data_IF_137196853211
#
_entry.id   IF_137196853211
#
_cell.length_a   1.000
_cell.length_b   1.000
_cell.length_c   1.000
_cell.angle_alpha   90.00
_cell.angle_beta   90.00
_cell.angle_gamma   90.00
#
_symmetry.space_group_name_H-M   'P 1'
#
loop_
_entity.id
_entity.type
_entity.pdbx_description
1 polymer ?
#
# COMPACT_ATOMS: atom_id res chain seq x y z
N UNK A 1 11.48 -67.61 11.02
CA UNK A 1 10.90 -66.10 11.15
C UNK A 1 11.23 -65.26 11.02
N UNK A 2 11.26 -64.68 10.20
CA UNK A 2 11.82 -62.52 10.02
C UNK A 2 10.53 -61.81 9.58
N UNK A 3 9.69 -61.03 10.95
CA UNK A 3 8.98 -60.05 10.93
C UNK A 3 8.74 -59.70 12.09
N UNK A 4 9.02 -57.69 12.42
CA UNK A 4 9.15 -56.94 12.00
C UNK A 4 9.53 -55.83 12.40
N UNK A 5 10.86 -55.06 12.38
CA UNK A 5 11.12 -53.50 12.82
C UNK A 5 11.53 -53.11 11.60
N UNK A 6 10.84 -52.83 10.77
CA UNK A 6 10.80 -51.46 9.99
C UNK A 6 9.70 -50.50 9.59
N UNK A 7 9.20 -50.06 10.48
CA UNK A 7 7.91 -49.49 10.27
C UNK A 7 7.52 -48.57 11.22
N UNK A 8 9.00 -47.80 11.43
CA UNK A 8 8.45 -46.64 12.84
C UNK A 8 9.10 -45.00 12.15
N UNK A 9 9.84 -45.06 10.92
CA UNK A 9 10.70 -44.31 10.50
C UNK A 9 9.54 -43.71 9.36
N UNK A 10 8.83 -44.30 8.70
CA UNK A 10 7.98 -43.45 7.83
C UNK A 10 6.56 -42.28 8.04
N UNK A 11 6.40 -42.65 9.44
CA UNK A 11 5.40 -41.24 9.86
C UNK A 11 6.00 -40.19 10.52
N UNK A 12 7.51 -40.20 10.83
CA UNK A 12 7.75 -38.65 11.33
C UNK A 12 7.65 -37.48 9.76
N UNK A 13 7.43 -38.32 9.12
CA UNK A 13 7.75 -37.00 7.45
C UNK A 13 6.12 -36.24 6.99
N UNK A 14 4.75 -37.04 7.73
CA UNK A 14 4.00 -36.44 6.99
C UNK A 14 3.31 -35.65 7.72
N UNK A 15 4.01 -34.72 9.01
CA UNK A 15 3.42 -33.66 10.28
C UNK A 15 4.13 -32.37 9.37
N UNK A 16 4.47 -32.65 8.52
CA UNK A 16 4.74 -30.90 7.57
C UNK A 16 3.29 -30.33 7.32
N UNK A 17 2.88 -29.45 8.94
CA UNK A 17 2.41 -28.49 8.73
C UNK A 17 2.57 -27.30 7.55
N UNK A 18 1.90 -27.76 6.71
CA UNK A 18 2.13 -26.22 5.78
C UNK A 18 2.57 -25.43 6.61
N UNK A 19 3.75 -24.30 6.35
CA UNK A 19 4.45 -23.64 7.25
C UNK A 19 3.36 -22.05 6.29
N UNK A 20 2.58 -21.60 6.90
CA UNK A 20 1.36 -20.51 6.26
C UNK A 20 2.74 -19.85 5.94
N UNK A 21 3.17 -19.46 4.44
CA UNK A 21 3.77 -18.41 4.16
C UNK A 21 3.53 -16.81 4.73
N UNK A 22 3.76 -16.05 5.54
CA UNK A 22 3.32 -14.58 5.48
C UNK A 22 3.36 -14.01 3.87
N UNK A 23 2.07 -13.40 3.41
CA UNK A 23 1.58 -12.77 2.25
C UNK A 23 0.52 -11.61 2.24
N UNK A 24 1.08 -10.45 2.29
CA UNK A 24 0.47 -9.16 2.76
C UNK A 24 0.40 -8.84 0.91
N UNK A 25 -0.86 -8.62 0.92
CA UNK A 25 -1.72 -8.29 -0.32
C UNK A 25 -2.13 -6.98 -0.51
N UNK A 26 -1.69 -5.84 -1.39
CA UNK A 26 -2.18 -4.78 -1.03
C UNK A 26 -2.72 -4.33 -2.28
N UNK A 27 -3.78 -3.21 -2.39
CA UNK A 27 -4.21 -2.37 -3.87
C UNK A 27 -4.79 -1.16 -3.29
N UNK A 28 -4.33 -0.12 -3.93
CA UNK A 28 -5.23 0.90 -3.92
C UNK A 28 -5.76 1.75 -5.38
N UNK A 29 -7.07 1.66 -5.67
CA UNK A 29 -7.36 2.48 -7.08
C UNK A 29 -8.25 3.69 -6.64
N UNK A 30 -7.58 5.13 -7.43
CA UNK A 30 -8.53 5.76 -7.51
C UNK A 30 -9.02 5.64 -8.56
N UNK A 31 -10.46 5.62 -9.07
CA UNK A 31 -10.96 5.36 -10.45
C UNK A 31 -11.70 7.00 -10.90
N UNK A 32 -12.33 7.05 -11.72
CA UNK A 32 -13.58 7.96 -11.92
C UNK A 32 -13.19 9.35 -11.25
N UNK A 33 -12.09 9.89 -11.60
CA UNK A 33 -11.65 10.94 -11.13
C UNK A 33 -13.16 12.41 -11.68
N UNK A 34 -13.74 13.22 -11.10
CA UNK A 34 -14.55 14.02 -11.94
C UNK A 34 -14.20 15.67 -10.90
N UNK A 35 -14.36 16.78 -11.83
CA UNK A 35 -13.89 17.89 -11.70
C UNK A 35 -15.23 18.41 -12.04
N UNK A 36 -15.61 19.33 -11.12
CA UNK A 36 -16.78 20.19 -11.51
C UNK A 36 -16.98 21.71 -11.24
N UNK A 37 -17.39 22.63 -11.75
CA UNK A 37 -17.56 23.99 -11.39
C UNK A 37 -18.51 24.42 -10.90
N UNK A 38 -19.04 25.26 -10.01
CA UNK A 38 -19.83 25.63 -9.56
C UNK A 38 -19.88 27.34 -9.65
N UNK A 39 -20.69 28.07 -10.84
CA UNK A 39 -20.77 29.22 -10.07
C UNK A 39 -21.18 29.86 -8.93
N UNK A 40 -20.79 30.34 -8.17
CA UNK A 40 -21.14 30.99 -6.45
C UNK A 40 -21.37 32.15 -7.16
N UNK A 41 -21.74 33.57 -8.10
CA UNK A 41 -22.23 34.76 -8.34
C UNK A 41 -22.72 34.72 -9.87
N UNK A 42 -23.86 33.99 -10.23
CA UNK A 42 -24.17 33.59 -11.46
C UNK A 42 -24.72 35.24 -12.18
N UNK A 43 -24.78 36.00 -11.58
CA UNK A 43 -25.53 37.45 -11.94
C UNK A 43 -24.05 38.15 -12.72
N UNK A 44 -22.68 37.70 -12.33
CA UNK A 44 -21.64 38.67 -13.19
C UNK A 44 -21.37 38.34 -14.78
N UNK A 45 -22.17 37.31 -15.12
CA UNK A 45 -22.39 36.46 -16.53
C UNK A 45 -21.13 35.91 -16.61
N UNK A 46 -20.13 35.59 -15.57
CA UNK A 46 -19.04 35.01 -16.32
C UNK A 46 -18.88 33.59 -16.17
N UNK A 47 -19.23 32.60 -17.19
CA UNK A 47 -18.88 31.48 -16.62
C UNK A 47 -17.75 30.48 -16.32
N UNK A 48 -17.76 30.02 -15.13
CA UNK A 48 -17.08 29.02 -14.40
C UNK A 48 -16.37 28.38 -15.47
N UNK A 49 -14.94 28.43 -15.50
CA UNK A 49 -13.56 27.71 -15.94
C UNK A 49 -12.84 27.37 -15.03
N UNK A 50 -12.19 26.48 -15.50
CA UNK A 50 -10.73 25.92 -15.10
C UNK A 50 -9.75 26.00 -16.10
N UNK A 51 -8.37 26.16 -15.87
CA UNK A 51 -6.99 25.76 -16.72
C UNK A 51 -5.86 25.03 -15.65
N UNK A 52 -5.31 24.36 -16.36
CA UNK A 52 -3.95 23.66 -16.09
C UNK A 52 -3.05 24.52 -16.81
N UNK A 53 -1.85 24.56 -15.65
CA UNK A 53 -0.50 25.10 -16.71
C UNK A 53 -0.30 23.86 -17.06
N UNK A 54 0.59 23.95 -18.16
CA UNK A 54 1.36 22.82 -19.00
C UNK A 54 2.69 22.84 -17.87
N UNK A 55 1.95 21.79 -16.91
CA UNK A 55 3.27 21.41 -16.64
C UNK A 55 4.31 20.12 -17.83
N UNK A 56 5.38 20.06 -18.19
CA UNK A 56 5.62 19.10 -18.92
C UNK A 56 6.39 17.41 -18.42
N UNK A 57 6.10 17.74 -16.75
CA UNK A 57 5.56 16.18 -16.19
C UNK A 57 4.75 16.50 -15.10
N UNK A 58 3.54 16.29 -15.30
CA UNK A 58 2.33 16.81 -14.18
C UNK A 58 2.03 15.02 -13.39
N UNK A 59 2.73 13.95 -14.18
CA UNK A 59 2.29 13.06 -13.77
C UNK A 59 3.50 12.32 -13.60
N UNK A 60 3.74 11.50 -12.53
CA UNK A 60 4.49 11.00 -11.81
C UNK A 60 4.46 9.37 -11.06
N UNK A 61 4.95 8.36 -11.17
CA UNK A 61 5.05 7.06 -10.82
C UNK A 61 6.15 6.13 -10.20
N UNK A 62 5.89 5.73 -8.90
CA UNK A 62 7.27 5.21 -8.25
C UNK A 62 6.36 3.67 -7.85
N UNK A 63 7.32 2.86 -8.71
CA UNK A 63 7.43 1.96 -7.94
C UNK A 63 8.88 1.55 -6.94
N UNK A 64 8.94 0.52 -5.63
CA UNK A 64 9.26 0.62 -5.17
C UNK A 64 9.78 -1.05 -4.06
N UNK A 65 10.51 -1.52 -4.19
CA UNK A 65 10.48 -3.06 -3.67
C UNK A 65 11.99 -2.64 -2.86
N UNK A 66 11.70 -2.71 -1.81
CA UNK A 66 13.06 -3.01 -0.89
C UNK A 66 13.32 -4.50 -0.24
N UNK A 67 14.29 -4.99 -0.33
CA UNK A 67 14.22 -6.36 0.06
C UNK A 67 15.35 -6.23 0.97
N UNK A 68 15.51 -6.33 2.14
CA UNK A 68 16.70 -6.16 3.13
C UNK A 68 16.82 -7.74 3.29
N UNK A 69 17.99 -8.21 2.53
CA UNK A 69 19.19 -9.47 3.31
C UNK A 69 19.71 -9.41 4.05
N UNK A 70 19.63 -10.23 4.98
CA UNK A 70 20.29 -10.67 6.44
C UNK A 70 21.13 -9.09 6.53
N UNK A 71 21.54 -8.66 7.70
CA UNK A 71 22.52 -7.61 8.39
C UNK A 71 23.62 -7.94 7.79
N UNK A 72 24.69 -8.54 7.30
CA UNK A 72 25.35 -9.23 7.01
C UNK A 72 25.89 -8.65 5.11
N UNK A 73 24.94 -8.56 4.80
CA UNK A 73 25.41 -8.69 3.10
C UNK A 73 24.40 -7.41 2.45
N UNK A 74 24.01 -6.31 3.49
CA UNK A 74 22.90 -5.61 2.98
C UNK A 74 21.85 -5.25 2.43
N UNK A 75 21.34 -4.29 2.08
CA UNK A 75 20.09 -4.36 1.64
C UNK A 75 20.07 -3.57 0.32
N UNK A 76 18.91 -4.41 -0.78
CA UNK A 76 18.84 -4.00 -1.90
C UNK A 76 17.73 -3.62 -2.06
N UNK A 77 18.01 -2.43 -2.82
CA UNK A 77 16.41 -1.43 -2.79
C UNK A 77 16.69 -1.85 -4.80
N UNK A 78 15.71 -1.89 -5.24
CA UNK A 78 14.99 -1.87 -5.99
C UNK A 78 13.77 -0.85 -6.99
N UNK A 79 14.27 0.21 -7.18
CA UNK A 79 13.81 2.13 -7.14
C UNK A 79 13.35 2.20 -8.75
N UNK A 80 11.58 2.30 -9.22
CA UNK A 80 11.86 2.87 -10.39
C UNK A 80 11.08 3.63 -10.32
N UNK A 81 11.27 5.11 -10.76
CA UNK A 81 10.55 6.30 -10.67
C UNK A 81 10.46 6.44 -12.53
N UNK A 82 8.94 7.67 -12.71
CA UNK A 82 8.65 7.90 -14.25
C UNK A 82 7.98 8.52 -14.27
N UNK A 83 7.99 9.31 -15.46
CA UNK A 83 6.81 10.77 -15.51
C UNK A 83 6.33 10.45 -16.72
N UNK A 84 5.09 10.73 -16.91
CA UNK A 84 3.79 10.55 -17.48
C UNK A 84 4.30 10.22 -18.91
N UNK A 85 3.03 9.44 -19.65
CA UNK A 85 2.18 8.20 -19.05
C UNK A 85 3.12 7.15 -19.19
N UNK A 86 2.51 6.43 -17.56
CA UNK A 86 3.61 5.01 -17.24
C UNK A 86 3.00 3.93 -16.40
N UNK A 87 2.92 3.11 -16.84
CA UNK A 87 3.08 1.90 -16.00
C UNK A 87 4.24 1.11 -15.71
N UNK A 88 4.56 0.52 -14.25
CA UNK A 88 5.61 0.10 -13.48
C UNK A 88 5.59 -0.98 -12.91
N UNK A 89 6.44 -1.84 -12.73
CA UNK A 89 6.66 -2.26 -11.66
C UNK A 89 8.03 -2.96 -11.63
N UNK A 90 8.18 -2.82 -10.21
CA UNK A 90 9.34 -3.33 -9.94
C UNK A 90 8.90 -4.90 -9.02
N UNK A 91 10.10 -6.18 -9.13
CA UNK A 91 9.95 -7.57 -8.77
C UNK A 91 10.97 -7.95 -8.04
N UNK A 92 11.16 -8.12 -7.01
CA UNK A 92 12.14 -9.35 -6.66
C UNK A 92 12.56 -10.33 -5.33
N UNK A 93 12.89 -11.39 -5.32
CA UNK A 93 12.22 -12.31 -4.43
C UNK A 93 10.98 -12.14 -3.98
N UNK A 94 10.02 -13.03 -4.44
CA UNK A 94 8.84 -12.71 -3.41
C UNK A 94 8.03 -11.69 -3.10
N UNK A 95 8.23 -10.45 -3.73
CA UNK A 95 7.68 -9.40 -4.01
C UNK A 95 7.70 -7.98 -4.96
N UNK A 96 6.56 -7.68 -4.94
CA UNK A 96 6.04 -6.81 -6.83
C UNK A 96 5.33 -5.88 -6.07
N UNK A 97 5.79 -5.02 -6.17
CA UNK A 97 5.02 -3.34 -6.32
C UNK A 97 4.80 -2.90 -7.97
N UNK A 98 3.42 -2.34 -8.53
CA UNK A 98 3.14 -1.80 -9.55
C UNK A 98 2.22 -0.79 -9.27
N UNK A 99 3.09 0.51 -9.95
CA UNK A 99 2.41 2.10 -9.87
C UNK A 99 1.72 2.24 -11.54
N UNK A 100 0.66 2.55 -11.63
CA UNK A 100 0.28 2.61 -13.11
C UNK A 100 -0.97 3.91 -13.10
N UNK A 101 -0.45 5.20 -14.04
CA UNK A 101 -1.61 6.01 -14.25
C UNK A 101 -2.36 5.91 -15.93
N UNK A 102 -3.36 6.04 -15.41
CA UNK A 102 -4.15 5.86 -17.21
C UNK A 102 -4.72 7.20 -17.28
N UNK A 103 -4.49 8.26 -18.20
CA UNK A 103 -5.55 9.60 -18.46
C UNK A 103 -6.54 9.07 -19.22
N UNK A 104 -7.48 10.06 -18.96
CA UNK A 104 -8.98 9.93 -20.12
C UNK A 104 -8.59 10.47 -21.32
N UNK A 105 -9.31 10.75 -22.12
CA UNK A 105 -8.79 11.17 -23.75
C UNK A 105 -8.92 12.82 -23.36
N UNK A 106 -8.96 13.30 -22.59
CA UNK A 106 -9.59 14.37 -22.03
C UNK A 106 -8.58 15.29 -21.42
N UNK A 107 -7.17 14.63 -20.77
CA UNK A 107 -6.36 14.79 -19.98
C UNK A 107 -6.78 15.20 -18.37
N UNK A 108 -8.10 15.34 -18.16
CA UNK A 108 -9.02 16.04 -17.13
C UNK A 108 -9.36 15.12 -16.15
N UNK A 109 -9.01 13.70 -16.39
CA UNK A 109 -9.56 12.85 -15.57
C UNK A 109 -8.25 11.38 -15.80
N UNK A 110 -8.97 10.36 -15.16
CA UNK A 110 -7.57 9.40 -14.84
C UNK A 110 -7.81 8.25 -14.14
N UNK A 111 -7.53 6.90 -13.56
CA UNK A 111 -7.30 6.30 -13.28
C UNK A 111 -5.87 5.89 -12.51
N UNK A 112 -5.53 5.96 -11.25
CA UNK A 112 -4.31 5.90 -10.67
C UNK A 112 -4.74 3.82 -9.90
N UNK A 113 -3.60 4.07 -10.24
CA UNK A 113 -3.95 1.90 -9.55
C UNK A 113 -2.15 2.04 -8.81
N UNK A 114 -2.34 1.64 -7.49
CA UNK A 114 -0.96 1.56 -6.82
C UNK A 114 -0.93 -0.23 -6.48
N UNK A 115 -0.75 -0.80 -6.72
CA UNK A 115 -0.20 -2.21 -5.81
C UNK A 115 0.66 -2.38 -5.46
N UNK A 116 0.93 -3.16 -4.16
CA UNK A 116 2.03 -3.84 -3.48
C UNK A 116 1.64 -5.48 -3.07
N UNK A 117 2.67 -6.22 -3.19
CA UNK A 117 2.32 -7.71 -2.22
C UNK A 117 3.72 -7.69 -1.71
N UNK A 118 4.04 -8.77 -0.68
CA UNK A 118 5.08 -9.08 0.15
C UNK A 118 4.86 -10.37 0.16
N UNK A 119 5.76 -11.33 0.04
CA UNK A 119 5.50 -12.67 0.04
C UNK A 119 6.72 -12.58 0.52
N UNK A 120 6.57 -13.91 1.89
CA UNK A 120 7.87 -14.19 2.66
C UNK A 120 8.75 -14.82 1.85
N UNK A 121 9.94 -14.84 2.39
CA UNK A 121 11.56 -15.50 2.09
C UNK A 121 12.24 -15.60 3.14
N UNK A 122 13.66 -15.80 2.90
CA UNK A 122 14.57 -15.95 4.27
C UNK A 122 15.00 -14.49 4.80
N UNK A 123 14.70 -13.80 4.55
CA UNK A 123 14.63 -12.28 5.07
C UNK A 123 13.88 -11.28 4.85
N UNK A 124 13.92 -10.02 5.67
CA UNK A 124 12.96 -9.30 5.69
C UNK A 124 12.39 -8.55 4.45
N UNK A 125 11.20 -8.13 4.11
CA UNK A 125 10.33 -7.86 2.75
C UNK A 125 9.78 -6.68 2.78
N UNK A 126 9.47 -5.62 2.01
CA UNK A 126 9.14 -5.00 1.85
C UNK A 126 8.72 -4.37 0.18
N UNK A 127 7.45 -3.89 0.37
CA UNK A 127 6.60 -3.50 -0.90
C UNK A 127 6.43 -2.36 -0.93
N UNK A 128 6.39 -1.31 -1.66
CA UNK A 128 5.70 -0.01 -1.84
C UNK A 128 5.80 0.13 -2.81
N UNK A 129 4.07 0.33 -3.48
CA UNK A 129 4.04 0.59 -4.94
C UNK A 129 3.49 2.92 -4.48
N UNK A 130 3.58 3.53 -5.06
CA UNK A 130 3.02 5.28 -5.52
C UNK A 130 2.63 5.66 -6.59
N UNK A 131 1.36 5.33 -6.88
CA UNK A 131 1.11 6.19 -8.14
C UNK A 131 0.65 7.95 -7.73
N UNK A 132 0.96 8.45 -8.06
CA UNK A 132 1.24 10.10 -7.92
C UNK A 132 0.93 10.71 -9.19
N UNK A 133 -0.49 11.22 -9.34
CA UNK A 133 -0.71 12.84 -10.28
C UNK A 133 -0.99 14.12 -9.78
N UNK A 134 -0.06 14.81 -9.92
CA UNK A 134 -0.08 16.21 -9.61
C UNK A 134 -0.31 17.22 -10.59
N UNK A 135 -1.43 18.03 -10.80
CA UNK A 135 -1.71 18.71 -11.44
C UNK A 135 -1.19 19.90 -10.43
N UNK A 136 -0.06 20.50 -10.70
CA UNK A 136 0.56 21.28 -9.47
C UNK A 136 0.23 22.58 -9.41
N UNK A 137 -0.35 23.33 -10.45
CA UNK A 137 -1.24 24.31 -10.99
C UNK A 137 -2.04 24.58 -11.58
N UNK A 138 -3.28 24.83 -10.66
CA UNK A 138 -4.61 24.92 -11.66
C UNK A 138 -5.06 26.77 -11.18
N UNK A 139 -6.13 26.91 -12.17
CA UNK A 139 -6.42 28.35 -12.04
C UNK A 139 -7.97 28.33 -12.41
N UNK A 140 -8.67 28.96 -11.27
CA UNK A 140 -10.53 28.84 -11.66
C UNK A 140 -10.66 30.37 -11.65
N UNK A 141 -11.45 30.59 -12.32
CA UNK A 141 -12.09 32.11 -12.74
C UNK A 141 -12.43 32.67 -11.30
N UNK A 142 -13.33 34.02 -11.22
CA UNK A 142 -12.99 34.50 -9.97
C UNK A 142 -15.06 33.62 -10.14
N UNK A 143 -15.18 33.69 -8.96
CA UNK A 143 -16.23 33.05 -7.90
C UNK A 143 -16.89 32.12 -8.17
N UNK A 144 -15.90 30.93 -8.08
CA UNK A 144 -15.89 29.86 -8.71
C UNK A 144 -15.34 28.99 -7.82
N UNK A 145 -16.45 27.27 -7.62
CA UNK A 145 -16.06 26.73 -6.81
C UNK A 145 -15.87 25.27 -7.36
N UNK A 146 -14.48 24.96 -7.22
CA UNK A 146 -13.94 23.98 -7.58
C UNK A 146 -14.71 22.53 -6.87
N UNK A 147 -15.13 21.53 -7.15
CA UNK A 147 -15.03 20.24 -6.33
C UNK A 147 -14.79 18.98 -7.67
N UNK A 148 -13.48 18.72 -6.22
CA UNK A 148 -13.37 17.35 -7.29
C UNK A 148 -13.54 16.12 -6.66
N UNK A 149 -14.29 14.83 -7.06
CA UNK A 149 -14.08 13.32 -6.71
C UNK A 149 -14.23 12.85 -7.49
N UNK A 150 -14.00 11.42 -6.31
CA UNK A 150 -12.95 10.48 -7.58
C UNK A 150 -13.88 9.13 -6.46
N UNK A 151 -14.11 7.99 -7.11
CA UNK A 151 -14.14 6.68 -6.22
C UNK A 151 -12.79 5.79 -6.38
N UNK A 152 -12.80 5.48 -4.67
CA UNK A 152 -11.33 5.01 -4.26
C UNK A 152 -12.09 3.59 -3.76
N UNK A 153 -11.43 2.53 -4.71
CA UNK A 153 -11.13 1.41 -3.61
C UNK A 153 -10.11 1.04 -2.81
N UNK A 154 -10.04 0.24 -2.16
CA UNK A 154 -8.73 0.02 -1.14
C UNK A 154 -8.90 -1.13 -0.61
N UNK A 155 -8.05 -2.23 -0.92
CA UNK A 155 -7.82 -3.35 0.06
C UNK A 155 -6.38 -3.64 0.43
N UNK A 156 -6.39 -4.12 1.66
CA UNK A 156 -5.39 -4.78 2.56
C UNK A 156 -5.20 -6.29 3.33
N UNK A 157 -4.99 -7.22 2.75
CA UNK A 157 -4.95 -8.25 3.36
C UNK A 157 -3.62 -8.47 3.76
N UNK A 158 -3.37 -9.62 5.39
CA UNK A 158 -2.34 -10.15 5.71
C UNK A 158 -2.78 -11.82 6.10
N UNK A 159 -1.88 -12.38 5.70
CA UNK A 159 -2.42 -14.18 6.02
C UNK A 159 -2.06 -14.49 6.87
N UNK A 160 -0.46 -14.01 7.53
CA UNK A 160 -0.39 -14.42 9.08
C UNK A 160 0.91 -14.79 8.59
N UNK A 161 1.81 -14.69 9.78
CA UNK A 161 3.40 -14.99 9.90
C UNK A 161 3.48 -14.57 11.45
N UNK A 162 4.18 -15.67 11.73
CA UNK A 162 4.63 -15.93 13.55
C UNK A 162 5.37 -15.00 13.25
N UNK A 163 6.59 -14.30 14.32
CA UNK A 163 7.57 -13.62 14.59
C UNK A 163 7.71 -13.86 16.49
N UNK A 164 8.95 -14.05 16.39
CA UNK A 164 9.25 -14.29 17.80
C UNK A 164 9.63 -13.28 18.70
N UNK A 165 9.86 -11.87 17.80
CA UNK A 165 9.79 -10.77 18.04
C UNK A 165 8.44 -9.51 18.11
N UNK A 166 8.17 -8.88 19.23
CA UNK A 166 6.99 -8.53 18.95
C UNK A 166 7.22 -6.80 18.25
N UNK A 167 8.29 -6.82 17.50
CA UNK A 167 8.76 -5.07 16.55
C UNK A 167 8.02 -6.04 15.33
N UNK A 168 8.40 -6.93 15.02
CA UNK A 168 8.18 -7.70 13.49
C UNK A 168 6.74 -7.82 13.56
N UNK A 169 5.58 -7.10 12.60
CA UNK A 169 4.68 -7.08 11.82
C UNK A 169 4.54 -7.20 10.75
N UNK A 170 3.30 -8.18 10.19
CA UNK A 170 2.84 -8.15 8.82
C UNK A 170 2.23 -6.92 8.95
N UNK A 171 2.16 -6.35 7.77
CA UNK A 171 1.48 -5.09 7.38
C UNK A 171 1.02 -4.86 6.09
N UNK A 172 -0.02 -4.10 6.48
CA UNK A 172 -0.50 -4.06 4.63
C UNK A 172 -1.34 -2.92 4.96
N UNK A 173 -1.02 -1.53 3.76
CA UNK A 173 -2.15 -0.61 4.19
C UNK A 173 -1.83 0.27 2.90
N UNK A 174 -3.26 0.18 1.99
CA UNK A 174 -3.73 0.81 1.08
C UNK A 174 -4.49 2.29 1.07
N UNK A 175 -3.82 3.39 0.81
CA UNK A 175 -4.29 4.69 0.80
C UNK A 175 -4.50 5.21 -0.47
N UNK A 176 -5.69 5.91 -0.83
CA UNK A 176 -5.94 6.95 -1.28
C UNK A 176 -6.49 8.32 -1.44
N UNK A 177 -5.67 9.57 -1.78
CA UNK A 177 -6.11 11.12 -1.56
C UNK A 177 -6.65 11.93 -2.43
N UNK A 178 -7.10 12.57 -2.17
CA UNK A 178 -8.10 14.16 -2.29
C UNK A 178 -6.85 14.81 -1.85
N UNK A 179 -5.96 15.78 -2.56
CA UNK A 179 -5.41 17.10 -1.88
C UNK A 179 -5.66 18.19 -2.65
N UNK A 180 -5.66 18.99 -2.14
CA UNK A 180 -6.39 20.72 -2.87
C UNK A 180 -5.84 21.57 -2.05
N UNK A 181 -4.80 22.45 -2.49
CA UNK A 181 -4.33 23.59 -1.68
C UNK A 181 -4.44 24.96 -2.49
N UNK A 182 -4.20 26.31 -1.92
CA UNK A 182 -3.94 27.48 -2.14
C UNK A 182 -4.15 28.71 -1.36
N UNK A 183 -4.20 29.80 -2.17
CA UNK A 183 -4.54 30.73 -1.19
C UNK A 183 -5.76 30.90 -0.44
N UNK A 184 -6.30 31.70 0.62
CA UNK A 184 -7.32 31.79 1.09
C UNK A 184 -8.44 32.42 -0.34
N UNK A 185 -9.94 31.93 -0.26
CA UNK A 185 -10.99 32.14 -0.57
C UNK A 185 -10.64 33.57 -1.63
N UNK A 186 -10.71 34.50 -0.56
CA UNK A 186 -10.53 35.84 -0.83
C UNK A 186 -9.53 36.47 -1.74
N UNK A 187 -8.59 35.77 -2.21
CA UNK A 187 -7.69 36.04 -3.15
C UNK A 187 -6.68 37.04 -3.02
N UNK A 188 -6.38 37.88 -1.74
CA UNK A 188 -4.98 38.81 -1.20
C UNK A 188 -5.10 38.93 -0.22
N UNK A 189 -5.22 37.32 0.85
CA UNK A 189 -4.86 37.70 2.40
C UNK A 189 -3.95 36.71 2.88
N UNK A 190 -3.03 36.62 4.11
CA UNK A 190 -2.40 35.61 4.75
C UNK A 190 -2.76 34.83 4.80
N UNK A 191 -3.72 34.08 3.90
CA UNK A 191 -4.24 32.77 4.44
C UNK A 191 -4.18 31.63 3.04
N UNK A 192 -4.25 30.50 3.85
CA UNK A 192 -4.23 29.19 2.55
C UNK A 192 -6.02 28.55 2.92
N UNK A 193 -6.44 28.13 1.75
CA UNK A 193 -6.85 26.79 2.27
C UNK A 193 -6.77 25.64 1.43
N UNK A 194 -6.80 24.71 2.48
CA UNK A 194 -6.52 23.29 2.12
C UNK A 194 -7.46 22.32 2.52
N UNK A 195 -8.27 21.09 1.34
CA UNK A 195 -9.06 20.34 1.61
C UNK A 195 -8.49 19.39 1.20
N UNK A 196 -8.64 18.67 2.18
CA UNK A 196 -8.03 16.83 2.19
C UNK A 196 -9.40 15.47 2.40
N UNK A 197 -9.34 14.87 1.34
CA UNK A 197 -9.96 13.49 1.59
C UNK A 197 -9.23 12.27 1.22
N UNK A 198 -8.91 11.14 2.47
CA UNK A 198 -8.82 10.10 2.57
C UNK A 198 -9.17 9.12 2.42
N UNK A 199 -9.10 7.91 2.02
CA UNK A 199 -9.53 6.69 2.81
C UNK A 199 -8.53 6.17 2.54
N UNK A 200 -8.25 5.25 4.01
CA UNK A 200 -7.28 4.01 3.72
C UNK A 200 -7.86 2.67 4.47
N UNK A 201 -7.19 1.49 4.08
CA UNK A 201 -7.43 0.17 4.95
C UNK A 201 -5.76 -0.22 5.11
N UNK A 202 -6.00 -0.42 6.76
CA UNK A 202 -4.83 -1.49 7.20
C UNK A 202 -5.85 -2.64 7.78
N UNK A 203 -4.71 -3.41 7.45
CA UNK A 203 -4.46 -5.20 7.75
C UNK A 203 -3.06 -5.07 8.79
N UNK A 204 -3.51 -5.20 9.68
CA UNK A 204 -2.39 -5.58 10.43
C UNK A 204 -3.07 -7.09 11.58
N UNK A 205 -1.49 -7.86 11.56
CA UNK A 205 -2.00 -8.94 12.59
C UNK A 205 -1.96 -8.47 13.77
N UNK A 206 -3.23 -8.41 14.53
CA UNK A 206 -3.06 -8.31 15.99
C UNK A 206 -2.80 -9.48 16.84
N UNK A 207 -2.09 -9.05 18.06
CA UNK A 207 -1.26 -9.60 19.17
C UNK A 207 -2.20 -9.67 20.06
N UNK A 208 -3.19 -10.96 19.93
CA UNK A 208 -3.69 -11.44 21.29
C UNK A 208 -3.16 -12.07 22.08
N UNK A 209 -3.46 -11.77 23.23
CA UNK A 209 -2.68 -12.11 24.33
C UNK A 209 -3.63 -13.18 25.14
N UNK A 210 -3.67 -14.36 25.57
CA UNK A 210 -4.30 -15.69 25.93
C UNK A 210 -3.73 -15.92 27.21
N UNK A 211 -4.42 -15.66 28.62
CA UNK A 211 -3.68 -15.60 29.41
C UNK A 211 -3.91 -16.96 30.12
N UNK A 212 -4.45 -17.33 29.99
CA UNK A 212 -4.88 -19.24 30.35
C UNK A 212 -3.78 -20.20 29.06
N UNK A 213 -3.28 -19.67 28.24
CA UNK A 213 -2.52 -20.50 27.39
C UNK A 213 -0.94 -20.00 27.46
N UNK A 214 -1.01 -18.82 27.79
CA UNK A 214 0.31 -17.98 28.17
C UNK A 214 1.19 -18.05 26.52
N UNK A 215 0.27 -17.62 26.09
CA UNK A 215 0.69 -17.76 24.07
C UNK A 215 -0.04 -16.21 23.89
N UNK A 216 0.67 -16.09 22.54
CA UNK A 216 0.03 -14.99 21.87
C UNK A 216 -0.05 -15.60 20.58
N UNK A 217 -1.56 -15.27 20.16
CA UNK A 217 -1.99 -15.70 18.98
C UNK A 217 -1.97 -14.16 18.03
N UNK A 218 -1.99 -14.66 16.65
CA UNK A 218 -1.83 -13.60 15.37
C UNK A 218 -2.54 -14.11 14.49
N UNK A 219 -3.59 -13.21 14.02
CA UNK A 219 -4.73 -13.39 12.90
C UNK A 219 -5.02 -13.11 11.96
N UNK A 220 -4.83 -13.85 10.80
CA UNK A 220 -5.35 -12.93 10.01
C UNK A 220 -6.19 -12.14 9.88
N UNK A 221 -5.67 -10.75 8.89
CA UNK A 221 -6.91 -9.65 8.60
C UNK A 221 -6.92 -9.37 7.69
N UNK A 222 -7.94 -9.08 7.11
CA UNK A 222 -8.66 -8.52 5.44
C UNK A 222 -9.29 -7.21 5.58
N UNK A 223 -8.86 -6.29 5.11
CA UNK A 223 -9.93 -5.15 4.92
C UNK A 223 -10.09 -4.22 3.52
N UNK A 224 -11.33 -4.28 3.09
CA UNK A 224 -11.60 -4.07 1.93
C UNK A 224 -12.65 -3.07 2.05
N UNK A 225 -12.50 -1.82 1.15
CA UNK A 225 -13.87 -1.12 1.01
C UNK A 225 -13.93 0.06 0.02
N UNK A 226 -15.07 0.37 -0.39
CA UNK A 226 -15.69 1.59 -1.82
C UNK A 226 -15.99 2.72 -0.84
N UNK A 227 -15.35 3.65 -1.39
CA UNK A 227 -15.55 5.39 -0.98
C UNK A 227 -15.02 6.11 -1.89
N UNK A 228 -16.53 7.51 -2.39
CA UNK A 228 -16.31 8.43 -2.88
C UNK A 228 -15.50 9.68 -1.74
N UNK A 229 -14.22 9.73 -2.53
CA UNK A 229 -13.77 10.97 -2.26
C UNK A 229 -13.98 12.16 -3.01
N UNK A 230 -13.72 13.36 -1.94
CA UNK A 230 -14.49 14.76 -2.23
C UNK A 230 -13.62 15.67 -1.84
N UNK A 231 -12.84 16.40 -2.50
CA UNK A 231 -12.34 17.84 -1.86
C UNK A 231 -12.67 19.37 -2.79
N UNK A 232 -12.65 20.54 -2.05
CA UNK A 232 -13.16 21.28 -2.47
C UNK A 232 -11.80 22.50 -2.79
N UNK A 233 -12.22 23.65 -3.35
CA UNK A 233 -11.23 24.72 -3.82
C UNK A 233 -12.34 26.01 -4.10
N UNK A 234 -12.23 26.81 -3.65
CA UNK A 234 -13.28 28.08 -3.64
C UNK A 234 -12.35 29.02 -3.76
N UNK A 235 -13.12 29.88 -4.78
CA UNK A 235 -12.71 31.31 -5.04
C UNK A 235 -13.75 32.50 -5.03
N UNK A 236 -14.08 33.00 -3.95
CA UNK A 236 -14.56 34.57 -3.71
C UNK A 236 -13.78 35.11 -4.26
N UNK A 237 -13.33 35.70 -4.68
CA UNK A 237 -12.58 36.81 -5.33
C UNK A 237 -13.11 37.44 -6.34
N UNK A 238 -12.66 38.84 -6.45
CA UNK A 238 -13.04 39.33 -8.15
C UNK A 238 -12.09 39.20 -9.31
N UNK A 239 -11.42 37.76 -8.99
CA UNK A 239 -10.27 37.62 -9.57
C UNK A 239 -9.80 36.06 -9.96
N UNK A 240 -9.45 35.49 -11.29
CA UNK A 240 -9.26 34.61 -11.42
C UNK A 240 -8.11 34.13 -9.78
N UNK A 241 -8.22 32.62 -9.45
CA UNK A 241 -7.44 32.40 -8.35
C UNK A 241 -6.81 30.66 -8.78
N UNK A 242 -5.69 30.69 -8.23
CA UNK A 242 -4.47 29.51 -8.52
C UNK A 242 -4.48 28.89 -7.41
N UNK A 243 -4.53 27.67 -7.60
CA UNK A 243 -3.99 26.20 -6.59
C UNK A 243 -3.50 25.18 -6.84
N UNK A 244 -3.13 24.20 -6.32
CA UNK A 244 -2.29 23.31 -6.51
C UNK A 244 -3.69 21.62 -6.38
N UNK A 245 -3.78 21.03 -7.34
CA UNK A 245 -4.40 19.62 -7.03
C UNK A 245 -3.48 18.77 -7.00
N UNK A 246 -3.36 17.70 -6.02
CA UNK A 246 -2.41 15.91 -5.71
C UNK A 246 -3.92 14.92 -5.60
N UNK A 247 -3.44 14.17 -6.43
CA UNK A 247 -4.17 12.98 -6.25
C UNK A 247 -3.40 12.02 -6.39
N UNK A 248 -3.29 10.82 -5.20
CA UNK A 248 -2.37 9.74 -4.78
C UNK A 248 -3.22 8.78 -4.78
N UNK A 249 -2.34 7.42 -5.19
CA UNK A 249 -2.90 6.04 -4.70
C UNK A 249 -1.41 5.31 -4.22
N UNK A 250 -1.56 4.79 -3.50
CA UNK A 250 -0.29 3.97 -2.68
C UNK A 250 -0.76 2.51 -1.88
N UNK A 251 0.06 2.01 -1.95
CA UNK A 251 0.20 0.33 -1.29
C UNK A 251 1.51 0.23 -1.13
N UNK A 252 1.43 0.00 0.25
CA UNK A 252 2.59 -0.55 1.40
C UNK A 252 2.62 -2.22 2.17
N UNK A 253 3.45 -2.65 1.95
CA UNK A 253 3.19 -4.18 2.03
C UNK A 253 4.38 -4.69 2.95
N UNK A 254 4.29 -5.07 3.98
CA UNK A 254 5.14 -5.84 5.05
C UNK A 254 5.54 -7.14 4.91
N UNK A 255 6.44 -8.09 5.62
CA UNK A 255 6.10 -9.24 5.90
C UNK A 255 7.97 -10.11 6.67
N UNK A 256 7.42 -10.42 8.14
CA UNK A 256 8.46 -10.35 8.91
C UNK A 256 9.12 -11.63 8.52
N UNK A 257 10.20 -11.62 8.96
CA UNK A 257 11.45 -12.67 9.25
C UNK A 257 11.00 -14.11 10.31
N UNK A 258 10.01 -14.76 10.15
CA UNK A 258 10.65 -16.00 10.71
C UNK A 258 11.84 -16.74 11.16
N UNK A 259 11.95 -16.32 12.51
CA UNK A 259 13.27 -17.11 12.95
C UNK A 259 12.72 -18.79 12.89
N UNK A 260 13.82 -19.63 12.14
CA UNK A 260 13.58 -20.97 12.12
C UNK A 260 13.19 -21.53 13.61
N UNK A 261 11.56 -22.35 13.50
CA UNK A 261 11.10 -22.58 14.80
C UNK A 261 12.22 -23.70 15.48
N UNK A 262 12.94 -22.57 16.47
CA UNK A 262 13.92 -23.41 17.56
C UNK A 262 13.39 -24.85 17.61
N UNK A 263 12.60 -25.07 18.26
CA UNK A 263 11.66 -26.24 18.48
C UNK A 263 11.88 -26.93 17.89
N UNK A 264 11.51 -26.95 16.38
CA UNK A 264 11.52 -27.76 15.38
C UNK A 264 12.81 -28.10 15.15
N UNK A 265 13.77 -27.24 14.85
CA UNK A 265 15.46 -28.08 15.14
C UNK A 265 15.93 -28.64 16.24
N UNK A 266 15.35 -28.37 17.51
CA UNK A 266 15.36 -28.85 18.97
C UNK A 266 14.91 -30.52 18.52
N UNK A 267 13.85 -30.35 18.48
CA UNK A 267 12.98 -31.71 18.02
C UNK A 267 13.69 -32.68 17.18
N UNK A 268 14.27 -31.79 16.03
CA UNK A 268 14.42 -32.58 14.70
C UNK A 268 16.36 -33.20 15.57
N UNK A 269 16.93 -32.46 15.95
CA UNK A 269 18.14 -33.22 17.23
C UNK A 269 17.81 -33.68 17.86
N UNK A 270 16.99 -33.75 18.38
CA UNK A 270 16.31 -34.88 19.48
C UNK A 270 16.30 -36.52 18.82
N UNK A 271 15.36 -36.01 17.78
CA UNK A 271 15.11 -37.71 16.73
C UNK A 271 16.15 -38.01 16.36
N UNK A 272 17.41 -37.21 15.87
CA UNK A 272 18.51 -37.56 15.36
C UNK A 272 19.39 -38.49 16.38
N UNK A 273 19.61 -37.71 17.51
CA UNK A 273 20.44 -38.32 18.81
C UNK A 273 19.30 -39.81 19.16
N UNK A 274 17.87 -39.52 19.46
CA UNK A 274 18.15 -41.11 19.53
C UNK A 274 18.11 -41.71 18.39
N UNK A 275 18.03 -41.64 17.20
CA UNK A 275 18.51 -42.66 15.92
C UNK A 275 19.45 -42.77 16.15
N UNK A 276 20.79 -42.15 16.40
CA UNK A 276 22.16 -42.32 16.88
C UNK A 276 22.03 -43.14 17.81
N UNK A 277 21.79 -43.40 19.08
CA UNK A 277 21.76 -43.61 19.98
C UNK A 277 21.28 -45.29 19.75
N UNK A 278 20.11 -45.46 19.58
CA UNK A 278 19.57 -46.94 19.01
C UNK A 278 20.82 -47.41 18.01
N UNK A 279 21.32 -47.11 17.17
CA UNK A 279 22.48 -47.89 16.06
C UNK A 279 23.80 -48.28 17.55
N UNK A 280 23.71 -47.85 18.56
CA UNK A 280 24.87 -48.04 19.21
C UNK A 280 24.77 -49.23 20.05
N UNK A 281 23.58 -49.67 20.91
CA UNK A 281 23.22 -50.97 21.03
C UNK A 281 23.13 -52.16 20.00
#
# INVERSE_FOLDING_TARGET
>A
MNFSCRIVAGALCAGMASVTLADSLVSATLASVKLTLVDLDPSDTITPWITFQNNTAPFSGRALVWVNHDLVDGSYIEATTAFSPFNWQASSDGVFASASFAVDATGTGGTLVAESRAIFGESYKDASALALAVWHQFTISDKTLLFVTATSVASAEVTHAWSSNLLERETARASNRIHLWGPAAGGAGSGTQDSDALHVKLAESPILWDPGAELYYFSPASYSGTQTLSASFVNLSGSDLSGTLAIYSGATSSTPVPEPHSVWLLLAGFSAGAALRHRRQ
#
